data_IF_321428425597
#
_entry.id   IF_321428425597
#
_cell.length_a   1.000
_cell.length_b   1.000
_cell.length_c   1.000
_cell.angle_alpha   90.00
_cell.angle_beta   90.00
_cell.angle_gamma   90.00
#
_symmetry.space_group_name_H-M   'P 1'
#
loop_
_entity.id
_entity.type
_entity.pdbx_description
1 polymer ?
#
# COMPACT_ATOMS: atom_id res chain seq x y z
N UNK A 1 -10.07 25.05 10.33
CA UNK A 1 -10.56 23.83 10.00
C UNK A 1 -11.47 23.48 8.61
N UNK A 2 -12.12 24.28 8.43
CA UNK A 2 -12.81 24.21 7.05
C UNK A 2 -11.86 23.94 5.82
N UNK A 3 -10.51 25.33 5.92
CA UNK A 3 -9.31 24.62 5.19
C UNK A 3 -8.64 23.22 4.98
N UNK A 4 -8.87 22.56 6.56
CA UNK A 4 -8.54 21.23 6.47
C UNK A 4 -9.69 20.16 5.54
N UNK A 5 -10.72 20.30 5.21
CA UNK A 5 -11.83 19.60 5.03
C UNK A 5 -11.37 19.86 3.30
N UNK A 6 -11.64 21.51 2.72
CA UNK A 6 -11.35 22.13 1.78
C UNK A 6 -10.19 21.04 0.92
N UNK A 7 -8.92 21.42 1.93
CA UNK A 7 -7.67 20.96 1.26
C UNK A 7 -8.05 18.99 0.67
N UNK A 8 -8.77 18.36 1.85
CA UNK A 8 -9.09 16.99 1.61
C UNK A 8 -9.61 17.09 0.32
N UNK A 9 -10.87 18.37 -0.21
CA UNK A 9 -11.63 17.93 -1.29
C UNK A 9 -10.40 18.21 -2.65
N UNK A 10 -9.53 18.73 -2.95
CA UNK A 10 -8.51 19.49 -3.75
C UNK A 10 -7.62 18.38 -4.04
N UNK A 11 -6.93 17.49 -2.70
CA UNK A 11 -6.22 16.69 -3.02
C UNK A 11 -7.04 15.36 -3.53
N UNK A 12 -7.77 15.13 -3.15
CA UNK A 12 -8.86 14.15 -4.48
C UNK A 12 -8.98 14.25 -5.76
N UNK A 13 -8.47 15.35 -6.45
CA UNK A 13 -8.43 15.32 -7.61
C UNK A 13 -6.73 14.46 -8.17
N UNK A 14 -6.05 14.89 -6.95
CA UNK A 14 -4.51 14.20 -7.45
C UNK A 14 -4.41 12.79 -6.63
N UNK A 15 -5.46 12.05 -7.38
CA UNK A 15 -5.11 10.07 -7.53
C UNK A 15 -3.92 9.80 -7.99
N UNK A 16 -3.38 9.15 -6.99
CA UNK A 16 -1.97 8.16 -7.45
C UNK A 16 -2.75 7.33 -8.44
N UNK A 17 -1.73 6.44 -9.50
CA UNK A 17 -1.51 5.84 -10.40
C UNK A 17 -2.63 4.23 -9.65
N UNK A 18 -1.93 3.72 -8.87
CA UNK A 18 -2.84 2.54 -7.86
C UNK A 18 -3.79 3.47 -7.32
N UNK A 19 -4.15 4.54 -6.60
CA UNK A 19 -5.68 4.87 -6.62
C UNK A 19 -6.34 4.44 -7.34
N UNK A 20 -6.34 5.36 -8.41
CA UNK A 20 -6.90 5.05 -9.99
C UNK A 20 -7.44 3.92 -10.46
N UNK A 21 -6.49 2.75 -10.11
CA UNK A 21 -6.27 1.53 -10.58
C UNK A 21 -7.60 0.78 -9.61
N UNK A 22 -7.16 0.75 -8.25
CA UNK A 22 -8.09 0.15 -7.01
C UNK A 22 -9.68 0.88 -7.58
N UNK A 23 -9.61 2.22 -7.58
CA UNK A 23 -11.09 2.43 -7.57
C UNK A 23 -12.25 2.04 -9.37
N UNK A 24 -11.27 1.46 -9.79
CA UNK A 24 -11.78 0.96 -11.17
C UNK A 24 -11.81 -0.95 -11.01
N UNK A 25 -11.42 -1.08 -9.74
CA UNK A 25 -11.26 -2.61 -9.17
C UNK A 25 -10.23 -3.34 -10.02
N UNK A 26 -9.08 -2.90 -10.43
CA UNK A 26 -7.93 -3.37 -10.71
C UNK A 26 -7.21 -3.64 -9.60
N UNK A 27 -7.30 -3.86 -8.37
CA UNK A 27 -6.42 -4.37 -7.53
C UNK A 27 -6.31 -5.77 -7.50
N UNK A 28 -5.12 -6.11 -7.45
CA UNK A 28 -4.42 -7.99 -7.16
C UNK A 28 -4.64 -8.18 -6.11
N UNK A 29 -4.79 -9.08 -5.50
CA UNK A 29 -4.16 -9.50 -4.05
C UNK A 29 -3.04 -9.51 -3.50
N UNK A 30 -1.74 -9.45 -4.16
CA UNK A 30 -0.85 -9.34 -3.96
C UNK A 30 -0.28 -7.51 -3.21
N UNK A 31 -1.17 -6.91 -4.55
CA UNK A 31 -1.04 -5.30 -4.18
C UNK A 31 -1.60 -4.83 -2.76
N UNK A 32 -2.93 -5.60 -2.40
CA UNK A 32 -3.88 -5.29 -1.59
C UNK A 32 -3.14 -5.68 -0.22
N UNK A 33 -2.72 -6.81 -0.41
CA UNK A 33 -1.51 -7.15 1.37
C UNK A 33 -0.30 -6.61 1.34
N UNK A 34 0.17 -5.79 0.00
CA UNK A 34 1.26 -4.72 0.80
C UNK A 34 0.40 -3.62 1.29
N UNK A 35 -0.44 -3.00 0.78
CA UNK A 35 -1.08 -2.31 1.24
C UNK A 35 -1.58 -2.37 2.75
N UNK A 36 -2.42 -3.63 3.13
CA UNK A 36 -2.85 -3.38 4.47
C UNK A 36 -1.42 -3.82 5.28
N UNK A 37 -0.50 -4.81 4.87
CA UNK A 37 1.06 -4.01 5.76
C UNK A 37 1.22 -2.82 5.74
N UNK A 38 1.42 -1.89 5.19
CA UNK A 38 1.63 -0.37 5.15
C UNK A 38 0.55 0.28 6.10
N UNK A 39 -0.54 -0.03 5.48
CA UNK A 39 -1.90 0.52 6.95
C UNK A 39 -1.70 0.30 8.10
N UNK A 40 -1.21 -1.08 8.29
CA UNK A 40 -0.80 -1.65 10.29
C UNK A 40 -0.05 -0.94 10.81
N UNK A 41 1.42 -1.34 9.56
CA UNK A 41 2.15 -0.49 10.57
C UNK A 41 1.82 1.31 10.77
N UNK A 42 1.40 1.85 9.89
CA UNK A 42 0.79 3.23 9.87
C UNK A 42 -0.15 3.36 10.89
N UNK A 43 -1.44 2.57 11.29
CA UNK A 43 -2.10 2.59 12.46
C UNK A 43 -1.56 2.24 13.43
N UNK A 44 -0.40 1.71 13.89
CA UNK A 44 0.09 1.11 15.12
C UNK A 44 0.94 2.09 15.95
N UNK A 45 1.43 3.23 14.36
CA UNK A 45 2.15 4.20 15.12
C UNK A 45 1.27 5.12 15.45
N UNK A 46 0.14 5.85 15.26
CA UNK A 46 -0.70 6.26 14.96
C UNK A 46 -1.90 6.02 16.35
N UNK A 47 -2.26 5.31 16.27
CA UNK A 47 -2.88 4.52 17.61
C UNK A 47 -1.78 4.67 19.10
N UNK A 48 -1.06 4.05 18.71
CA UNK A 48 0.07 4.31 20.04
C UNK A 48 0.12 5.68 20.52
N UNK A 49 0.26 6.46 19.60
CA UNK A 49 0.65 7.85 19.92
C UNK A 49 -0.61 8.79 19.82
N UNK A 50 -1.84 8.49 19.65
CA UNK A 50 -3.16 8.89 19.84
C UNK A 50 -3.33 8.72 21.84
N UNK A 51 -3.16 7.03 22.10
CA UNK A 51 -3.09 6.74 23.25
C UNK A 51 -2.24 7.25 23.99
N UNK A 52 -0.75 7.45 23.67
CA UNK A 52 -0.27 8.04 24.48
C UNK A 52 -0.24 9.13 24.89
N UNK A 53 -1.06 10.25 24.48
CA UNK A 53 -1.45 11.66 24.22
C UNK A 53 -3.16 11.44 24.42
N UNK A 54 -3.59 10.76 24.87
CA UNK A 54 -5.43 10.33 24.96
C UNK A 54 -6.05 11.73 25.94
N UNK A 55 -5.09 12.47 26.83
CA UNK A 55 -5.34 13.26 27.95
C UNK A 55 -4.95 14.63 27.49
N UNK A 56 -4.12 15.24 26.27
CA UNK A 56 -3.76 16.16 25.67
C UNK A 56 -4.94 16.83 25.48
N UNK A 57 -4.82 18.57 25.83
CA UNK A 57 -5.93 18.95 25.27
C UNK A 57 -6.82 19.05 23.99
N UNK A 58 -5.68 19.25 23.02
CA UNK A 58 -5.84 19.20 21.53
C UNK A 58 -6.23 17.59 21.08
N UNK A 59 -5.58 16.44 21.83
CA UNK A 59 -6.06 14.68 21.34
C UNK A 59 -7.68 14.42 22.13
N UNK A 60 -7.63 14.82 23.54
CA UNK A 60 -9.01 14.27 24.11
C UNK A 60 -10.12 14.31 23.20
N UNK A 61 -10.53 15.64 22.40
CA UNK A 61 -11.73 16.24 22.11
C UNK A 61 -12.11 14.81 21.09
N UNK A 62 -11.22 14.52 20.03
CA UNK A 62 -10.95 13.57 18.85
C UNK A 62 -10.51 12.05 19.43
N UNK A 63 -10.14 11.76 20.52
CA UNK A 63 -10.14 10.20 20.93
C UNK A 63 -11.18 9.45 21.03
N UNK A 64 -11.41 8.72 19.90
CA UNK A 64 -12.66 7.54 19.72
C UNK A 64 -12.08 6.50 19.64
N UNK A 65 -11.48 5.58 20.77
CA UNK A 65 -10.42 4.77 20.26
C UNK A 65 -11.65 3.55 19.79
N UNK A 66 -13.11 3.03 20.31
CA UNK A 66 -14.14 2.06 20.39
C UNK A 66 -14.60 2.27 18.94
N UNK A 67 -14.76 3.45 18.68
CA UNK A 67 -15.04 3.54 17.24
C UNK A 67 -14.41 3.53 16.30
N UNK A 68 -13.07 4.06 15.96
CA UNK A 68 -12.31 4.44 15.03
C UNK A 68 -11.00 3.37 15.61
N UNK A 69 -10.57 2.59 16.15
CA UNK A 69 -9.34 1.94 15.97
C UNK A 69 -9.42 0.88 15.47
N UNK A 70 -8.25 0.81 14.23
CA UNK A 70 -8.12 0.02 13.12
C UNK A 70 -7.11 -1.19 13.66
N UNK A 71 -6.41 -1.08 14.47
CA UNK A 71 -5.55 -2.45 14.52
C UNK A 71 -6.02 -3.64 14.70
N UNK A 72 -7.01 -3.85 15.27
CA UNK A 72 -7.80 -5.31 15.63
C UNK A 72 -7.90 -5.63 14.03
N UNK A 73 -9.11 -4.84 13.28
CA UNK A 73 -9.62 -5.35 12.25
C UNK A 73 -8.16 -5.18 10.97
N UNK A 74 -7.51 -4.77 11.11
CA UNK A 74 -5.82 -4.98 10.21
C UNK A 74 -5.31 -6.30 10.87
N UNK A 75 -5.22 -6.64 11.89
CA UNK A 75 -4.56 -7.82 12.38
C UNK A 75 -5.45 -8.99 11.75
N UNK A 76 -6.86 -9.07 11.97
CA UNK A 76 -7.83 -10.22 11.17
C UNK A 76 -7.62 -10.09 9.85
N UNK A 77 -7.66 -8.74 9.21
CA UNK A 77 -7.22 -8.79 7.81
C UNK A 77 -5.69 -9.72 7.37
N UNK A 78 -4.92 -9.24 7.97
CA UNK A 78 -3.18 -9.76 7.63
C UNK A 78 -3.13 -11.08 7.92
N UNK A 79 -4.26 -11.50 9.14
CA UNK A 79 -4.10 -13.30 9.21
C UNK A 79 -5.09 -14.24 8.51
N UNK A 80 -5.89 -13.42 7.74
CA UNK A 80 -6.78 -13.90 6.72
C UNK A 80 -5.71 -14.50 5.37
N UNK A 81 -4.72 -13.54 5.19
CA UNK A 81 -4.09 -13.16 3.89
C UNK A 81 -2.38 -13.96 3.95
N UNK A 82 -2.08 -13.95 5.20
CA UNK A 82 -0.79 -14.53 5.71
C UNK A 82 -0.54 -15.89 6.88
N UNK A 83 -1.58 -15.81 7.36
CA UNK A 83 -1.92 -17.10 8.32
C UNK A 83 -1.71 -16.66 9.47
N UNK A 84 -1.58 -17.73 10.65
CA UNK A 84 -0.88 -17.17 12.21
C UNK A 84 0.19 -16.38 12.36
N UNK A 85 1.33 -16.99 11.35
CA UNK A 85 2.40 -15.88 11.77
C UNK A 85 2.54 -15.16 10.43
N UNK A 86 1.45 -14.12 9.82
CA UNK A 86 1.26 -12.80 9.72
C UNK A 86 2.60 -11.81 9.58
N UNK A 87 2.65 -11.77 11.11
CA UNK A 87 3.63 -10.47 11.78
C UNK A 87 5.01 -10.89 11.34
N UNK A 88 5.39 -12.08 10.85
CA UNK A 88 7.05 -11.79 10.26
C UNK A 88 6.84 -12.26 8.72
N UNK A 89 5.98 -11.95 7.96
CA UNK A 89 5.35 -11.53 6.66
C UNK A 89 5.10 -9.96 6.14
N UNK A 90 5.17 -9.09 7.12
CA UNK A 90 5.32 -7.83 6.94
C UNK A 90 6.49 -7.09 6.23
N UNK A 91 5.99 -6.76 5.06
CA UNK A 91 7.03 -5.66 4.25
C UNK A 91 6.40 -4.60 3.97
N UNK A 92 6.95 -3.60 3.77
CA UNK A 92 6.38 -1.92 3.82
C UNK A 92 7.60 -1.24 3.05
N UNK A 93 6.79 0.00 1.92
CA UNK A 93 8.10 0.60 1.58
C UNK A 93 8.84 1.53 2.73
N UNK A 94 9.66 2.24 2.00
CA UNK A 94 10.43 3.53 2.85
C UNK A 94 9.54 4.50 3.05
N UNK A 95 8.86 5.02 2.00
CA UNK A 95 7.68 5.75 2.60
C UNK A 95 6.75 5.36 4.01
N UNK A 96 6.25 4.03 3.88
CA UNK A 96 5.36 3.78 5.56
C UNK A 96 6.74 4.04 6.57
N UNK A 97 7.92 3.50 6.92
CA UNK A 97 8.55 3.70 7.46
C UNK A 97 8.81 4.84 7.97
N UNK A 98 9.07 6.10 7.19
CA UNK A 98 9.06 7.51 6.99
C UNK A 98 8.02 8.11 7.89
N UNK A 99 6.57 7.90 7.50
CA UNK A 99 5.41 7.97 7.72
C UNK A 99 5.35 7.86 9.28
N UNK A 100 5.55 6.33 9.70
CA UNK A 100 5.44 6.30 11.21
C UNK A 100 6.29 6.83 12.04
N UNK A 101 7.41 6.96 11.10
CA UNK A 101 8.54 8.15 12.55
C UNK A 101 7.95 9.28 12.63
N UNK A 102 7.46 10.07 11.33
CA UNK A 102 6.96 11.32 11.91
C UNK A 102 5.76 11.02 12.92
N UNK A 103 4.36 10.28 12.35
CA UNK A 103 3.77 10.17 13.82
C UNK A 103 4.26 9.90 14.87
N UNK A 104 5.42 9.47 15.42
CA UNK A 104 6.10 9.00 16.53
C UNK A 104 6.88 10.44 16.96
N UNK A 105 7.65 11.08 16.07
CA UNK A 105 8.25 12.42 16.37
C UNK A 105 7.25 13.23 17.21
N UNK A 106 5.90 13.60 16.10
CA UNK A 106 4.98 14.54 16.69
C UNK A 106 4.04 14.27 17.80
N UNK A 107 4.17 13.05 17.72
CA UNK A 107 3.35 12.31 19.34
C UNK A 107 3.96 12.47 20.30
N UNK A 108 5.59 12.67 20.19
CA UNK A 108 6.46 12.76 21.54
C UNK A 108 6.66 14.50 21.86
N UNK A 109 6.72 15.29 20.43
CA UNK A 109 7.34 16.44 20.51
C UNK A 109 6.11 17.52 20.31
N UNK A 110 5.20 17.44 19.54
CA UNK A 110 3.95 18.50 19.02
C UNK A 110 2.59 17.77 19.11
N UNK A 111 1.83 17.30 20.20
CA UNK A 111 0.68 15.99 20.03
C UNK A 111 -0.47 16.95 19.37
N UNK A 112 -0.48 18.30 19.38
CA UNK A 112 -1.76 18.91 18.87
C UNK A 112 -1.92 18.73 17.23
N UNK A 113 -0.38 18.22 16.86
CA UNK A 113 -0.12 17.85 15.19
C UNK A 113 -1.11 16.76 15.05
N UNK A 114 -1.36 15.46 15.93
CA UNK A 114 -2.23 14.62 15.40
C UNK A 114 -3.21 14.37 15.11
N UNK A 115 -3.78 15.56 15.54
CA UNK A 115 -5.45 15.87 14.64
C UNK A 115 -5.67 15.78 13.49
N UNK A 116 -4.13 16.42 12.22
CA UNK A 116 -4.05 16.54 11.01
C UNK A 116 -4.17 15.13 10.73
N UNK A 117 -3.28 14.24 11.13
CA UNK A 117 -3.41 12.54 10.92
C UNK A 117 -4.76 11.68 10.90
N UNK A 118 -4.87 12.21 12.17
CA UNK A 118 -6.45 11.30 12.98
C UNK A 118 -7.15 11.68 12.13
N UNK A 119 -7.45 13.45 11.35
CA UNK A 119 -8.65 13.58 10.68
C UNK A 119 -8.42 13.17 9.19
N UNK A 120 -7.32 13.03 8.70
CA UNK A 120 -7.07 12.52 7.25
C UNK A 120 -7.08 10.93 6.90
N UNK A 121 -6.88 10.31 8.32
CA UNK A 121 -7.19 9.21 7.99
C UNK A 121 -8.57 8.83 8.42
N UNK A 122 -9.04 8.71 9.33
CA UNK A 122 -9.92 8.83 10.26
C UNK A 122 -11.75 8.52 8.99
N UNK A 123 -10.89 9.93 8.46
CA UNK A 123 -12.65 10.81 7.84
C UNK A 123 -12.59 9.80 6.58
N UNK A 124 -11.18 10.05 6.00
CA UNK A 124 -10.94 9.33 4.82
C UNK A 124 -11.61 8.10 4.91
N UNK A 125 -11.49 6.47 5.71
CA UNK A 125 -11.87 5.73 5.77
C UNK A 125 -13.40 5.84 6.10
N UNK A 126 -13.64 6.67 6.50
CA UNK A 126 -15.31 6.68 6.66
C UNK A 126 -16.08 7.64 5.38
N UNK A 127 -15.30 8.02 4.36
CA UNK A 127 -15.69 8.34 3.44
C UNK A 127 -15.55 7.71 2.52
N UNK A 128 -14.61 7.23 1.93
CA UNK A 128 -14.37 6.08 0.57
C UNK A 128 -14.17 4.54 1.21
N UNK A 129 -13.91 4.60 2.29
CA UNK A 129 -13.24 3.20 2.73
C UNK A 129 -14.57 2.32 2.74
N UNK A 130 -15.98 2.35 2.45
CA UNK A 130 -17.13 1.41 2.45
C UNK A 130 -17.00 1.41 1.14
N UNK A 131 -16.97 2.18 0.29
CA UNK A 131 -16.69 1.85 -1.35
C UNK A 131 -15.71 0.72 -1.84
N UNK A 132 -14.48 1.16 -1.29
CA UNK A 132 -12.95 0.61 -1.59
C UNK A 132 -13.10 -1.06 -0.93
N UNK A 133 -14.14 -1.00 0.15
CA UNK A 133 -14.18 -2.23 0.98
C UNK A 133 -15.17 -3.31 -0.13
N UNK A 134 -16.29 -3.00 -0.78
CA UNK A 134 -17.24 -3.37 -1.62
C UNK A 134 -16.41 -3.65 -3.00
N UNK A 135 -15.34 -2.89 -3.17
CA UNK A 135 -14.53 -2.55 -4.43
C UNK A 135 -13.77 -4.23 -4.29
N UNK A 136 -12.75 -4.28 -2.81
CA UNK A 136 -12.13 -5.18 -2.70
C UNK A 136 -12.53 -6.56 -2.54
N UNK A 137 -13.88 -6.88 -2.41
CA UNK A 137 -14.40 -8.36 -1.75
C UNK A 137 -14.73 -8.65 -3.39
N UNK A 138 -15.12 -7.53 -4.44
CA UNK A 138 -15.44 -7.98 -5.90
C UNK A 138 -14.18 -8.17 -6.23
N UNK A 139 -13.34 -7.58 -6.30
CA UNK A 139 -11.89 -7.69 -7.36
C UNK A 139 -11.18 -8.80 -6.86
N UNK A 140 -11.12 -9.17 -5.31
CA UNK A 140 -10.41 -10.28 -4.51
C UNK A 140 -11.62 -12.00 -4.60
N UNK A 141 -12.25 -11.87 -5.10
CA UNK A 141 -13.43 -13.04 -4.67
C UNK A 141 -13.76 -13.20 -3.72
N UNK A 142 -13.76 -12.56 -2.41
CA UNK A 142 -13.56 -12.65 -1.10
C UNK A 142 -15.76 -12.75 -0.91
N UNK A 143 -15.73 -13.62 0.16
CA UNK A 143 -17.32 -14.13 0.66
C UNK A 143 -17.02 -13.21 1.89
N UNK A 144 -18.18 -12.41 2.43
CA UNK A 144 -18.03 -12.09 3.77
C UNK A 144 -17.20 -10.51 4.01
N UNK A 145 -17.27 -10.77 4.94
CA UNK A 145 -16.21 -9.80 5.68
C UNK A 145 -14.88 -10.00 5.84
N UNK A 146 -14.42 -11.42 5.78
CA UNK A 146 -12.98 -11.98 5.90
C UNK A 146 -11.86 -11.04 5.02
N UNK A 147 -10.92 -10.55 5.49
CA UNK A 147 -9.81 -10.28 4.76
C UNK A 147 -10.17 -8.82 4.13
N UNK A 148 -11.16 -7.80 4.91
CA UNK A 148 -11.95 -6.80 4.73
C UNK A 148 -12.65 -5.80 6.08
N UNK A 149 -11.59 -6.64 6.48
CA UNK A 149 -12.67 -5.92 8.34
C UNK A 149 -11.99 -4.44 8.55
N UNK A 150 -11.06 -4.47 7.81
CA UNK A 150 -10.35 -2.63 8.14
C UNK A 150 -11.31 -1.71 7.52
N UNK A 151 -12.08 -1.68 6.45
CA UNK A 151 -13.08 -1.15 6.15
C UNK A 151 -14.69 -1.14 6.95
N UNK A 152 -14.54 -1.88 8.23
CA UNK A 152 -15.83 -2.02 8.88
C UNK A 152 -15.51 -1.35 10.17
N UNK A 153 -17.25 -0.63 10.05
CA UNK A 153 -16.75 0.05 11.75
C UNK A 153 -17.99 0.18 12.51
N UNK A 154 -17.71 -1.06 13.38
CA UNK A 154 -19.17 -1.57 14.05
C UNK A 154 -19.53 -0.65 14.91
N UNK A 155 -18.62 0.39 15.59
CA UNK A 155 -19.13 1.24 16.56
C UNK A 155 -19.21 2.11 15.90
N UNK A 156 -19.57 2.72 14.57
CA UNK A 156 -20.39 3.55 14.07
C UNK A 156 -21.41 2.99 13.68
N UNK A 157 -22.65 3.24 14.17
CA UNK A 157 -24.42 3.44 13.81
C UNK A 157 -24.27 3.72 12.35
N UNK A 158 -24.04 5.37 12.09
CA UNK A 158 -23.87 6.17 10.90
C UNK A 158 -22.44 7.44 10.39
N UNK A 159 -22.29 6.65 9.33
CA UNK A 159 -20.34 6.68 9.19
C UNK A 159 -21.09 8.61 8.88
N UNK A 160 -21.80 9.23 8.44
CA UNK A 160 -22.14 10.51 8.15
C UNK A 160 -22.86 11.50 9.36
N UNK A 161 -23.18 10.87 10.78
CA UNK A 161 -23.33 12.12 11.51
C UNK A 161 -21.90 11.65 12.18
N UNK A 162 -21.34 10.75 12.35
CA UNK A 162 -20.02 10.52 13.15
C UNK A 162 -19.39 11.19 12.85
N UNK A 163 -18.78 11.45 11.15
CA UNK A 163 -18.11 12.54 10.89
C UNK A 163 -18.37 13.79 11.22
N UNK A 164 -19.76 14.21 11.26
CA UNK A 164 -20.23 15.50 11.69
C UNK A 164 -20.00 15.86 12.92
N UNK A 165 -19.87 15.07 14.06
CA UNK A 165 -19.48 14.99 15.45
C UNK A 165 -17.63 15.14 15.91
N UNK A 166 -17.32 14.42 14.67
CA UNK A 166 -15.65 13.90 14.83
C UNK A 166 -15.42 16.06 14.26
N UNK A 167 -15.52 16.44 13.06
CA UNK A 167 -15.62 17.66 12.85
C UNK A 167 -16.09 18.80 13.74
N UNK A 168 -17.19 18.80 14.37
CA UNK A 168 -17.61 19.80 15.73
C UNK A 168 -16.73 19.61 17.16
N UNK A 169 -15.97 18.23 17.12
CA UNK A 169 -15.32 17.89 18.48
C UNK A 169 -13.82 18.93 18.34
N UNK A 170 -13.26 18.31 17.06
CA UNK A 170 -12.21 19.18 16.57
C UNK A 170 -12.34 20.33 16.23
N UNK A 171 -13.36 21.16 15.86
CA UNK A 171 -13.79 22.67 16.26
C UNK A 171 -13.28 23.09 17.43
N UNK A 172 -13.81 22.02 18.44
CA UNK A 172 -13.74 22.77 20.02
C UNK A 172 -12.24 23.00 20.35
N UNK A 173 -11.28 22.47 19.59
CA UNK A 173 -9.56 22.46 20.28
C UNK A 173 -9.46 23.65 20.54
N UNK A 174 -9.27 24.24 21.35
CA UNK A 174 -8.35 25.53 21.65
C UNK A 174 -6.96 25.32 20.43
N UNK A 175 -6.78 26.52 19.98
CA UNK A 175 -5.36 26.44 19.37
C UNK A 175 -4.98 28.00 19.17
N UNK A 176 -4.03 28.64 19.17
CA UNK A 176 -3.15 29.34 18.71
C UNK A 176 -3.33 29.76 17.51
N UNK A 177 -3.17 30.75 17.21
CA UNK A 177 -3.12 31.00 15.35
C UNK A 177 -2.21 30.14 14.92
N UNK A 178 -0.87 30.35 15.63
CA UNK A 178 0.56 29.54 14.87
C UNK A 178 -0.19 28.12 15.05
N UNK A 179 -0.28 27.21 15.78
CA UNK A 179 -0.60 26.25 15.90
C UNK A 179 -1.35 25.72 15.29
N UNK A 180 -2.73 26.15 14.71
CA UNK A 180 -3.58 26.33 13.75
C UNK A 180 -3.06 26.37 12.39
N UNK A 181 -2.07 27.42 12.06
CA UNK A 181 -0.93 27.40 11.10
C UNK A 181 -0.62 25.66 10.81
N UNK A 182 0.07 25.56 11.89
CA UNK A 182 0.82 24.17 11.96
C UNK A 182 0.13 22.95 11.59
N UNK A 183 -1.34 22.54 12.17
CA UNK A 183 -2.30 21.72 12.17
C UNK A 183 -2.55 22.09 10.66
N UNK A 184 -2.63 23.12 10.01
CA UNK A 184 -3.08 23.14 8.88
C UNK A 184 -1.92 22.23 7.84
N UNK A 185 -0.67 23.20 7.85
CA UNK A 185 0.76 22.38 7.31
C UNK A 185 0.94 20.73 7.39
N UNK A 186 0.70 20.64 8.51
CA UNK A 186 0.62 19.27 9.08
C UNK A 186 -0.32 18.19 7.82
N UNK A 187 -1.76 18.81 8.03
CA UNK A 187 -2.65 18.14 7.60
C UNK A 187 -2.38 17.93 5.86
N UNK A 188 -1.60 18.98 5.31
CA UNK A 188 -1.08 18.58 3.83
C UNK A 188 0.09 17.84 3.56
N UNK A 189 1.08 17.23 4.61
CA UNK A 189 2.20 16.73 4.76
C UNK A 189 1.33 15.58 5.26
N UNK A 190 0.05 15.33 5.80
CA UNK A 190 -0.13 13.52 5.86
C UNK A 190 -0.86 13.10 4.90
N UNK A 191 -1.10 14.24 3.97
CA UNK A 191 -1.56 13.88 2.66
C UNK A 191 -0.57 13.44 1.45
N UNK A 192 0.67 14.14 1.14
CA UNK A 192 1.59 14.04 0.88
C UNK A 192 2.11 12.64 1.10
N UNK A 193 2.71 12.21 2.74
CA UNK A 193 2.90 10.85 3.14
C UNK A 193 1.91 9.19 2.63
N UNK A 194 0.96 10.12 2.40
CA UNK A 194 -0.37 8.90 1.86
C UNK A 194 0.06 8.60 0.51
N UNK A 195 0.00 9.57 -0.67
CA UNK A 195 0.89 9.44 -1.66
C UNK A 195 1.95 8.75 -2.03
N UNK A 196 2.90 9.38 -1.39
CA UNK A 196 4.50 8.88 -1.08
C UNK A 196 4.23 7.23 -1.13
N UNK A 197 3.54 6.93 0.14
CA UNK A 197 3.40 5.40 0.36
C UNK A 197 2.92 4.78 -0.79
N UNK A 198 1.60 5.09 -1.54
CA UNK A 198 0.94 4.54 -2.95
C UNK A 198 1.90 4.89 -3.94
N UNK A 199 2.61 5.44 -4.06
CA UNK A 199 3.73 5.96 -4.99
C UNK A 199 4.82 4.59 -4.74
N UNK A 200 5.03 3.97 -3.74
CA UNK A 200 6.40 3.41 -3.16
C UNK A 200 5.95 2.18 -3.33
N UNK A 201 4.56 1.86 -3.02
CA UNK A 201 3.76 0.80 -2.88
C UNK A 201 4.00 0.23 -4.46
N UNK A 202 3.60 0.78 -5.50
CA UNK A 202 3.82 0.60 -6.78
C UNK A 202 5.08 -0.13 -7.43
N UNK A 203 5.69 0.97 -7.35
CA UNK A 203 7.35 1.20 -7.37
C UNK A 203 8.28 -0.51 -7.34
N UNK A 204 7.45 -0.91 -5.92
CA UNK A 204 8.24 -2.64 -4.64
C UNK A 204 7.43 -3.57 -6.07
N UNK A 205 5.98 -3.27 -6.88
CA UNK A 205 5.43 -4.10 -7.27
C UNK A 205 5.67 -4.54 -8.60
N UNK A 206 6.07 -3.00 -9.12
CA UNK A 206 7.06 -3.01 -10.66
C UNK A 206 8.44 -3.97 -10.60
N UNK A 207 9.40 -3.24 -9.71
CA UNK A 207 10.03 -4.50 -9.74
C UNK A 207 10.32 -5.96 -9.42
N UNK A 208 9.64 -6.09 -8.65
CA UNK A 208 8.85 -7.34 -8.25
C UNK A 208 8.63 -8.31 -9.76
N UNK A 209 8.25 -8.24 -10.34
CA UNK A 209 7.11 -8.03 -11.61
C UNK A 209 8.08 -8.06 -12.65
N UNK A 210 9.28 -7.53 -13.32
CA UNK A 210 10.38 -7.43 -13.80
C UNK A 210 11.39 -7.91 -13.63
N UNK A 211 11.66 -8.40 -12.29
CA UNK A 211 12.78 -9.55 -11.38
C UNK A 211 11.82 -10.74 -12.28
N UNK A 212 10.39 -10.92 -11.96
CA UNK A 212 10.20 -12.09 -12.43
C UNK A 212 10.39 -13.02 -13.66
N UNK A 213 9.72 -11.89 -14.17
CA UNK A 213 9.88 -11.94 -15.96
C UNK A 213 11.10 -12.39 -16.64
N UNK A 214 12.25 -11.31 -15.85
CA UNK A 214 13.82 -11.96 -16.10
C UNK A 214 14.17 -13.02 -15.91
N UNK A 215 13.62 -13.54 -14.59
CA UNK A 215 14.02 -14.73 -14.29
C UNK A 215 13.52 -15.94 -15.38
N UNK A 216 11.99 -15.56 -15.55
CA UNK A 216 11.24 -16.29 -16.63
C UNK A 216 12.18 -16.57 -18.32
N UNK A 217 12.73 -15.47 -18.74
CA UNK A 217 13.20 -15.01 -19.91
C UNK A 217 14.86 -15.86 -19.69
N UNK A 218 15.55 -15.38 -18.32
CA UNK A 218 16.91 -16.59 -18.16
C UNK A 218 16.55 -18.23 -17.97
N UNK A 219 15.31 -18.89 -17.53
CA UNK A 219 14.88 -19.56 -17.44
C UNK A 219 14.47 -20.68 -18.96
N UNK A 220 13.99 -19.53 -19.65
CA UNK A 220 13.81 -20.13 -21.04
C UNK A 220 14.85 -19.84 -21.66
N UNK A 221 15.60 -19.55 -21.97
CA UNK A 221 17.05 -19.47 -22.50
C UNK A 221 18.12 -20.71 -22.10
N UNK A 222 17.80 -21.34 -21.16
CA UNK A 222 18.38 -22.30 -19.80
C UNK A 222 18.00 -23.98 -20.52
N UNK A 223 17.23 -23.55 -21.24
CA UNK A 223 16.45 -25.09 -22.37
C UNK A 223 17.34 -24.97 -23.43
N UNK A 224 18.23 -24.65 -24.02
CA UNK A 224 19.23 -24.89 -25.34
C UNK A 224 20.72 -24.70 -25.14
N UNK A 225 21.12 -25.87 -24.22
CA UNK A 225 22.50 -25.55 -24.69
C UNK A 225 22.75 -27.41 -24.04
N UNK A 226 23.00 -27.69 -25.49
CA UNK A 226 23.33 -28.99 -25.65
C UNK A 226 24.67 -28.66 -26.76
N UNK A 227 25.21 -29.95 -26.28
CA UNK A 227 26.79 -30.25 -26.82
C UNK A 227 28.21 -29.84 -26.39
N UNK A 228 28.74 -30.42 -25.81
CA UNK A 228 29.89 -30.49 -24.95
C UNK A 228 30.98 -30.77 -26.12
N UNK A 229 32.42 -29.83 -26.58
CA UNK A 229 33.41 -29.71 -27.05
C UNK A 229 34.71 -30.73 -26.24
N UNK A 230 34.76 -32.39 -26.69
CA UNK A 230 35.97 -32.98 -25.99
C UNK A 230 37.19 -33.26 -27.63
N UNK A 231 37.52 -32.86 -28.11
CA UNK A 231 39.16 -33.00 -28.54
C UNK A 231 39.33 -34.84 -29.14
N UNK A 232 39.56 -35.20 -30.55
CA UNK A 232 40.38 -36.10 -30.86
C UNK A 232 41.09 -35.44 -32.17
N UNK A 233 42.08 -36.20 -31.79
CA UNK A 233 43.52 -35.70 -33.07
C UNK A 233 44.16 -37.05 -33.11
N UNK A 234 44.10 -37.82 -34.49
CA UNK A 234 44.71 -38.15 -35.47
C UNK A 234 44.56 -38.80 -36.43
N UNK A 235 45.55 -38.55 -37.13
CA UNK A 235 45.71 -39.05 -38.87
C UNK A 235 44.92 -40.62 -38.91
N UNK A 236 44.60 -40.90 -40.27
CA UNK A 236 44.30 -42.35 -40.40
C UNK A 236 44.08 -42.16 -42.30
N UNK A 237 45.34 -42.86 -43.17
CA UNK A 237 45.39 -43.04 -43.98
C UNK A 237 44.12 -43.84 -45.23
N UNK A 238 43.60 -43.89 -46.72
CA UNK A 238 43.13 -44.41 -47.48
C UNK A 238 42.51 -43.91 -48.04
N UNK A 239 42.52 -43.79 -49.57
CA UNK A 239 42.40 -44.61 -50.93
C UNK A 239 41.00 -44.64 -51.06
N UNK A 240 40.44 -44.37 -51.82
CA UNK A 240 40.70 -44.33 -53.64
C UNK A 240 39.16 -43.79 -54.30
N UNK A 241 39.26 -43.04 -55.48
CA UNK A 241 38.67 -43.13 -56.48
C UNK A 241 37.18 -43.31 -56.68
N UNK A 242 36.47 -42.49 -57.53
CA UNK A 242 36.41 -42.75 -58.75
C UNK A 242 34.87 -41.93 -59.34
N UNK A 243 35.12 -41.15 -59.90
CA UNK A 243 34.48 -40.85 -61.52
C UNK A 243 32.67 -40.48 -61.80
N UNK A 244 33.12 -39.25 -61.91
CA UNK A 244 32.17 -38.01 -62.98
C UNK A 244 30.85 -38.80 -63.57
N UNK A 245 30.21 -37.87 -64.00
CA UNK A 245 29.17 -37.82 -65.47
C UNK A 245 27.85 -36.85 -64.47
N UNK A 246 28.26 -35.43 -65.06
CA UNK A 246 27.38 -34.79 -66.36
C UNK A 246 26.47 -34.74 -66.40
N UNK A 247 25.44 -33.40 -66.70
CA UNK A 247 23.95 -33.78 -67.18
C UNK A 247 23.38 -32.35 -66.69
N UNK A 248 23.53 -31.03 -67.05
CA UNK A 248 22.60 -30.54 -67.93
C UNK A 248 21.13 -29.85 -68.26
N UNK A 249 21.10 -28.59 -68.50
CA UNK A 249 19.64 -28.19 -68.75
C UNK A 249 18.89 -27.79 -67.73
N UNK A 250 18.63 -26.61 -67.26
CA UNK A 250 17.74 -25.61 -67.20
C UNK A 250 16.54 -25.72 -68.74
N UNK A 251 15.49 -24.44 -67.72
CA UNK A 251 14.61 -24.02 -68.33
C UNK A 251 14.47 -22.64 -67.00
#
# INVERSE_FOLDING_TARGET
MQKIAALVETTRDENTQLMLNYQKGQITQTQYKLLLCSLYEIYRALEAELDRNADHPAVQPIYFPQELARLETLELDLEHFFGPHWRKRITVPAATHKYTQRLREIGKNSPNLLVAHAYTRYLGDLSGGQVLGKITQKSLGLSGNKGVFFFSFPGVTSPNRFKQLYRSRMNSIELTEQQRREVLDEATRAFEFNIEVFDDLQKMLSITEEASRNDVTSKTQSKTFSSSPVLQFALGVGITLATVGIGVYAF
#
